data_IF_843340420037
#
_entry.id   IF_843340420037
#
_cell.length_a   1.000
_cell.length_b   1.000
_cell.length_c   1.000
_cell.angle_alpha   90.00
_cell.angle_beta   90.00
_cell.angle_gamma   90.00
#
_symmetry.space_group_name_H-M   'P 1'
#
loop_
_entity.id
_entity.type
_entity.pdbx_description
1 polymer ?
#
# COMPACT_ATOMS: atom_id res chain seq x y z
N UNK A 1 15.67 -14.28 -5.65
CA UNK A 1 14.75 -12.47 -5.66
C UNK A 1 16.20 -11.83 -4.56
N UNK A 2 16.72 -10.94 -4.53
CA UNK A 2 16.71 -10.60 -3.56
C UNK A 2 16.20 -9.12 -2.81
N UNK A 3 16.28 -9.26 -1.54
CA UNK A 3 15.81 -7.60 -0.80
C UNK A 3 15.71 -6.02 -1.16
N UNK A 4 15.29 -5.53 -1.79
CA UNK A 4 15.96 -3.93 -1.73
C UNK A 4 14.80 -3.37 -0.55
N UNK A 5 15.84 -2.70 0.58
CA UNK A 5 15.14 -1.93 1.44
C UNK A 5 15.63 -0.39 0.66
N UNK A 6 14.03 0.44 1.10
CA UNK A 6 13.73 1.56 0.71
C UNK A 6 13.80 2.30 2.29
N UNK A 7 14.41 3.65 2.19
CA UNK A 7 14.51 4.40 3.38
C UNK A 7 13.27 5.48 3.05
N UNK A 8 12.63 5.94 4.52
CA UNK A 8 11.48 7.07 4.47
C UNK A 8 11.71 7.98 3.60
N UNK A 9 13.26 8.59 3.48
CA UNK A 9 13.37 9.46 2.78
C UNK A 9 13.08 9.70 1.45
N UNK A 10 13.42 8.66 0.76
CA UNK A 10 13.28 8.14 -0.65
C UNK A 10 11.67 7.77 -0.49
N UNK A 11 11.03 7.14 0.33
CA UNK A 11 9.58 7.09 -0.04
C UNK A 11 8.88 8.52 -0.29
N UNK A 12 9.13 9.13 0.72
CA UNK A 12 8.33 10.02 0.66
C UNK A 12 9.41 11.04 -0.42
N UNK A 13 10.19 11.33 -1.38
CA UNK A 13 10.71 11.51 -2.35
C UNK A 13 9.86 11.58 -3.47
N UNK A 14 9.80 9.87 -3.74
CA UNK A 14 9.34 9.23 -4.72
C UNK A 14 7.80 9.85 -4.75
N UNK A 15 6.99 9.22 -3.67
CA UNK A 15 5.33 10.29 -3.48
C UNK A 15 5.64 10.95 -4.22
N UNK A 16 6.19 12.26 -4.23
CA UNK A 16 6.28 13.58 -4.69
C UNK A 16 6.42 13.07 -6.01
N UNK A 17 7.00 12.59 -6.89
CA UNK A 17 7.23 12.08 -8.18
C UNK A 17 6.38 11.56 -8.60
N UNK A 18 5.72 10.95 -8.32
CA UNK A 18 4.22 10.08 -8.61
C UNK A 18 3.26 11.28 -8.53
N UNK A 19 3.00 12.00 -7.42
CA UNK A 19 2.27 12.92 -7.92
C UNK A 19 2.06 13.85 -9.21
N UNK A 20 3.23 14.15 -9.36
CA UNK A 20 4.11 14.94 -10.58
C UNK A 20 3.65 13.99 -11.67
N UNK A 21 3.92 12.80 -11.97
CA UNK A 21 3.66 12.13 -13.01
C UNK A 21 2.14 11.74 -13.25
N UNK A 22 1.43 11.96 -12.43
CA UNK A 22 -0.02 11.52 -12.35
C UNK A 22 -0.59 13.16 -12.93
N UNK A 23 -0.07 14.56 -12.46
CA UNK A 23 -0.41 15.33 -12.53
C UNK A 23 -0.17 15.92 -14.16
N UNK A 24 0.58 15.44 -14.57
CA UNK A 24 1.70 15.92 -16.08
C UNK A 24 0.89 14.81 -16.98
N UNK A 25 0.56 13.50 -16.40
CA UNK A 25 -0.45 12.65 -17.09
C UNK A 25 -1.55 13.48 -17.30
N UNK A 26 -1.98 14.47 -16.93
CA UNK A 26 -3.45 15.37 -17.11
C UNK A 26 -5.06 14.82 -16.26
N UNK A 27 -4.11 13.34 -15.80
CA UNK A 27 -5.23 13.16 -14.98
C UNK A 27 -5.78 14.02 -13.59
N UNK A 28 -6.99 14.34 -13.11
CA UNK A 28 -7.45 15.01 -12.42
C UNK A 28 -8.09 14.44 -11.34
N UNK A 29 -8.10 13.58 -10.25
CA UNK A 29 -8.45 13.07 -9.23
C UNK A 29 -9.35 13.85 -8.57
N UNK A 30 -10.59 13.71 -8.33
CA UNK A 30 -11.46 14.21 -7.33
C UNK A 30 -11.32 13.23 -5.93
N UNK A 31 -10.87 11.82 -6.10
CA UNK A 31 -11.09 11.19 -4.82
C UNK A 31 -9.40 10.39 -4.79
N UNK A 32 -8.79 9.96 -3.88
CA UNK A 32 -7.74 9.29 -3.73
C UNK A 32 -7.94 8.29 -2.43
N UNK A 33 -7.42 6.67 -2.62
CA UNK A 33 -7.56 5.68 -2.07
C UNK A 33 -6.39 5.49 -1.97
N UNK A 34 -5.35 5.78 -0.60
CA UNK A 34 -4.16 4.99 -0.17
C UNK A 34 -4.59 3.07 0.11
N UNK A 35 -3.49 2.57 -0.38
CA UNK A 35 -3.96 0.82 -0.27
C UNK A 35 -3.15 0.96 1.41
N UNK A 36 -3.53 0.97 2.27
CA UNK A 36 -2.86 0.17 3.57
C UNK A 36 -2.03 -0.94 4.01
N UNK A 37 -1.16 -1.14 4.01
CA UNK A 37 -0.24 -0.09 5.19
C UNK A 37 0.06 0.88 4.13
N UNK A 38 1.39 0.37 3.40
CA UNK A 38 2.24 1.04 1.99
C UNK A 38 1.71 2.24 2.01
N UNK A 39 0.66 2.01 0.91
CA UNK A 39 -0.10 3.40 -0.33
C UNK A 39 -0.41 4.00 0.92
N UNK A 40 -0.85 4.26 2.10
CA UNK A 40 -1.28 5.38 3.18
C UNK A 40 -0.16 6.29 2.93
N UNK A 41 0.74 5.83 3.54
CA UNK A 41 2.23 6.65 3.40
C UNK A 41 2.13 8.04 2.52
N UNK A 42 2.31 6.97 0.88
CA UNK A 42 2.18 7.37 -0.21
C UNK A 42 0.94 8.14 -0.55
N UNK A 43 -0.07 8.06 -0.61
CA UNK A 43 -1.47 8.75 -0.78
C UNK A 43 -1.51 9.79 0.21
N UNK A 44 -0.59 9.99 1.19
CA UNK A 44 -0.60 11.91 1.95
C UNK A 44 0.31 12.18 1.26
N UNK A 45 1.21 11.76 0.78
CA UNK A 45 1.99 13.01 0.25
C UNK A 45 2.05 13.04 -0.97
N UNK A 46 1.03 12.04 -1.89
CA UNK A 46 0.29 12.23 -3.38
C UNK A 46 -0.11 13.26 -3.31
N UNK A 47 -1.69 13.65 -2.11
CA UNK A 47 -2.78 14.50 -1.92
C UNK A 47 -2.57 15.85 -1.89
N UNK A 48 -1.15 15.49 -1.15
CA UNK A 48 -0.27 16.89 -0.58
C UNK A 48 -0.46 18.00 -1.56
N UNK A 49 0.60 17.00 -2.64
CA UNK A 49 1.35 17.12 -4.01
C UNK A 49 0.42 17.73 -4.50
N UNK A 50 -0.68 16.95 -4.74
CA UNK A 50 -1.97 17.69 -5.91
C UNK A 50 -2.83 18.70 -5.19
N UNK A 51 -3.29 18.95 -4.07
CA UNK A 51 -3.77 20.17 -3.62
C UNK A 51 -2.65 21.56 -3.33
N UNK A 52 -1.61 21.18 -3.54
CA UNK A 52 -0.48 22.30 -3.39
C UNK A 52 -0.62 22.81 -5.16
N UNK A 53 -1.10 21.59 -6.47
CA UNK A 53 -1.10 21.96 -7.64
C UNK A 53 -2.41 22.48 -8.46
N UNK A 54 -3.08 22.80 -7.02
CA UNK A 54 -4.54 23.11 -7.33
C UNK A 54 -5.41 22.19 -7.88
N UNK A 55 -5.09 20.63 -7.12
CA UNK A 55 -6.22 19.82 -7.64
C UNK A 55 -6.55 19.53 -6.37
N UNK A 56 -7.72 19.61 -5.82
CA UNK A 56 -8.47 19.27 -4.88
C UNK A 56 -8.82 17.69 -4.69
N UNK A 57 -8.87 17.19 -3.78
CA UNK A 57 -9.37 15.62 -3.80
C UNK A 57 -8.97 15.33 -2.46
N UNK A 58 -10.59 14.76 -2.23
CA UNK A 58 -10.54 13.83 -1.06
C UNK A 58 -9.86 12.61 -0.79
N UNK A 59 -9.78 11.86 0.20
CA UNK A 59 -9.36 11.08 0.19
C UNK A 59 -9.76 9.99 1.65
N UNK A 60 -9.04 8.70 1.18
CA UNK A 60 -9.21 7.84 2.67
C UNK A 60 -8.35 6.96 2.47
N UNK A 61 -8.17 5.73 3.10
CA UNK A 61 -7.89 4.33 2.92
C UNK A 61 -8.31 3.44 3.22
N UNK A 62 -8.05 1.76 2.01
CA UNK A 62 -8.87 0.89 2.54
C UNK A 62 -7.51 -0.34 2.46
N UNK A 63 -8.00 -0.81 3.82
CA UNK A 63 -7.18 -2.41 4.55
C UNK A 63 -6.90 -3.13 3.76
N UNK A 64 -5.92 -3.85 3.39
CA UNK A 64 -6.29 -5.23 2.20
C UNK A 64 -5.57 -6.00 3.21
N UNK A 65 -6.44 -7.47 3.62
CA UNK A 65 -5.63 -8.11 4.01
C UNK A 65 -5.71 -9.25 3.28
N UNK A 66 -4.68 -10.56 3.01
CA UNK A 66 -4.90 -11.82 2.95
C UNK A 66 -5.60 -12.39 3.54
N UNK A 67 -6.56 -12.97 3.32
CA UNK A 67 -7.20 -13.70 4.68
C UNK A 67 -6.80 -14.92 4.76
N UNK A 68 -6.18 -15.28 5.94
CA UNK A 68 -6.27 -16.90 6.52
C UNK A 68 -8.14 -17.07 6.59
N UNK A 69 -8.75 -17.91 6.34
CA UNK A 69 -9.98 -18.36 6.73
C UNK A 69 -9.86 -18.22 8.24
N UNK A 70 -10.20 -17.07 8.92
CA UNK A 70 -10.53 -17.49 10.25
C UNK A 70 -12.04 -17.39 9.96
N UNK A 71 -12.59 -17.83 11.34
CA UNK A 71 -14.17 -18.20 11.29
C UNK A 71 -14.28 -17.15 11.55
N UNK A 72 -15.06 -15.70 11.32
CA UNK A 72 -15.77 -14.50 11.46
C UNK A 72 -16.48 -14.48 10.72
N UNK A 73 -18.00 -14.50 10.93
CA UNK A 73 -19.21 -15.00 10.66
C UNK A 73 -19.82 -13.11 9.53
N UNK A 74 -18.66 -13.10 9.86
CA UNK A 74 -19.23 -11.23 9.56
C UNK A 74 -18.59 -10.63 8.02
N UNK A 75 -17.78 -10.84 7.86
CA UNK A 75 -16.27 -10.82 6.65
C UNK A 75 -16.90 -11.25 5.49
N UNK A 76 -16.71 -10.00 4.79
CA UNK A 76 -16.82 -10.29 3.13
C UNK A 76 -15.71 -10.74 2.77
N UNK A 77 -15.43 -12.07 1.99
CA UNK A 77 -13.89 -12.52 1.28
C UNK A 77 -14.42 -12.21 -0.03
N UNK A 78 -13.83 -11.81 -1.03
CA UNK A 78 -14.21 -11.78 -2.13
C UNK A 78 -13.34 -12.98 -2.93
N UNK A 79 -13.62 -12.85 -4.25
CA UNK A 79 -13.66 -14.54 -4.84
C UNK A 79 -12.12 -14.38 -5.17
N UNK A 80 -11.51 -13.53 -4.74
CA UNK A 80 -9.87 -14.01 -4.88
C UNK A 80 -9.05 -14.42 -3.36
N UNK A 81 -9.72 -14.61 -2.51
CA UNK A 81 -9.38 -14.97 -0.81
C UNK A 81 -8.51 -13.61 -0.29
N UNK A 82 -8.76 -12.70 -0.38
CA UNK A 82 -8.87 -11.15 -0.03
C UNK A 82 -10.15 -10.26 1.17
N UNK A 83 -9.84 -10.00 1.91
CA UNK A 83 -10.58 -8.93 2.93
C UNK A 83 -10.28 -7.90 2.78
N UNK A 84 -10.79 -6.67 1.95
CA UNK A 84 -11.27 -5.36 2.04
C UNK A 84 -11.39 -4.35 3.52
N UNK A 85 -11.28 -3.77 4.34
CA UNK A 85 -11.65 -3.43 5.15
C UNK A 85 -11.96 -1.64 4.90
N UNK A 86 -13.05 -1.20 5.01
CA UNK A 86 -13.00 0.29 4.69
C UNK A 86 -13.39 0.27 3.29
N UNK A 87 -14.07 -0.70 2.53
CA UNK A 87 -13.62 -0.19 1.14
C UNK A 87 -15.62 -0.10 1.30
N UNK A 88 -16.40 -0.65 1.92
CA UNK A 88 -17.80 -0.24 2.26
C UNK A 88 -17.63 1.54 2.39
N UNK A 89 -17.13 1.98 3.28
CA UNK A 89 -17.20 3.11 4.07
C UNK A 89 -16.87 4.30 2.78
N UNK A 90 -15.69 3.51 1.91
CA UNK A 90 -15.09 4.25 0.38
C UNK A 90 -16.22 4.33 -0.62
N UNK A 91 -16.81 3.19 -0.58
CA UNK A 91 -17.67 2.86 -1.36
C UNK A 91 -19.21 4.06 -1.26
N UNK A 92 -19.42 4.24 0.13
CA UNK A 92 -20.59 5.44 0.63
C UNK A 92 -19.83 6.78 0.21
N UNK A 93 -18.92 6.86 0.39
CA UNK A 93 -18.30 8.31 0.08
C UNK A 93 -17.85 8.68 -1.51
N UNK A 94 -17.73 7.63 -2.60
CA UNK A 94 -17.79 7.70 -3.53
C UNK A 94 -18.90 8.37 -4.58
N UNK A 95 -19.43 9.62 -5.21
CA UNK A 95 -20.13 9.60 -6.02
C UNK A 95 -19.96 9.08 -7.62
N UNK A 96 -20.88 8.61 -8.35
CA UNK A 96 -20.74 7.81 -9.50
C UNK A 96 -19.79 8.73 -10.82
N UNK A 97 -19.57 10.27 -10.40
CA UNK A 97 -19.22 11.32 -11.10
C UNK A 97 -17.37 11.30 -10.92
N UNK A 98 -17.13 10.68 -9.91
CA UNK A 98 -15.79 10.76 -9.27
C UNK A 98 -14.63 10.32 -10.03
N UNK A 99 -13.71 11.05 -10.05
CA UNK A 99 -12.41 10.42 -10.50
C UNK A 99 -11.33 9.82 -9.31
N UNK A 100 -11.13 8.23 -9.59
CA UNK A 100 -10.73 7.73 -9.09
C UNK A 100 -8.56 8.08 -8.96
N UNK A 101 -8.22 8.58 -7.59
CA UNK A 101 -7.06 7.65 -8.07
C UNK A 101 -6.27 6.58 -6.98
N UNK A 102 -6.33 5.11 -7.47
CA UNK A 102 -6.11 4.18 -6.33
C UNK A 102 -4.22 4.88 -6.02
N UNK A 103 -3.67 4.10 -4.99
CA UNK A 103 -2.52 4.34 -4.70
C UNK A 103 -1.87 3.44 -3.83
N UNK A 104 -0.60 2.77 -4.32
CA UNK A 104 -0.10 1.96 -3.70
C UNK A 104 1.46 2.42 -3.26
N UNK A 105 2.36 2.04 -2.71
CA UNK A 105 4.06 1.87 -2.54
C UNK A 105 4.41 0.81 -3.66
N UNK A 106 3.27 -0.58 -3.62
CA UNK A 106 4.66 -1.66 -4.32
C UNK A 106 3.32 -2.41 -5.22
N UNK A 107 3.13 -2.35 -6.36
CA UNK A 107 2.23 -2.76 -7.14
C UNK A 107 2.86 -4.47 -7.53
N UNK A 108 2.46 -5.57 -7.30
CA UNK A 108 2.86 -6.60 -6.97
C UNK A 108 2.38 -7.14 -8.11
N UNK A 109 1.54 -8.52 -7.68
CA UNK A 109 0.40 -9.13 -8.95
C UNK A 109 -1.09 -8.24 -9.45
N UNK A 110 -1.20 -7.46 -8.83
CA UNK A 110 -1.99 -6.84 -8.29
C UNK A 110 -3.45 -7.10 -8.17
N UNK A 111 -3.30 -7.92 -7.35
CA UNK A 111 -4.41 -8.55 -6.96
C UNK A 111 -5.15 -7.63 -5.95
N UNK A 112 -4.64 -6.98 -5.01
CA UNK A 112 -5.17 -6.21 -4.15
C UNK A 112 -5.84 -5.04 -4.24
N UNK A 113 -5.58 -4.25 -5.71
CA UNK A 113 -6.07 -3.64 -6.82
C UNK A 113 -7.39 -3.94 -7.56
N UNK A 114 -6.71 -5.19 -8.07
CA UNK A 114 -8.44 -6.17 -8.72
C UNK A 114 -9.22 -5.82 -7.58
N UNK A 115 -9.16 -6.79 -6.60
CA UNK A 115 -10.13 -7.03 -5.21
C UNK A 115 -11.49 -5.17 -5.00
N UNK A 116 -10.22 -4.71 -5.16
CA UNK A 116 -10.80 -3.22 -4.73
C UNK A 116 -11.89 -2.97 -5.81
N UNK A 117 -11.65 -3.01 -6.99
CA UNK A 117 -11.76 -2.40 -8.54
C UNK A 117 -12.91 -3.05 -8.85
N UNK A 118 -12.88 -4.63 -8.62
CA UNK A 118 -14.21 -5.11 -8.46
C UNK A 118 -15.35 -4.91 -7.67
N UNK A 119 -14.72 -4.82 -6.39
CA UNK A 119 -15.93 -4.40 -5.64
C UNK A 119 -16.23 -2.86 -5.90
N UNK A 120 -15.87 -2.33 -6.25
CA UNK A 120 -16.30 -0.74 -6.69
C UNK A 120 -17.19 -0.92 -7.97
N UNK A 121 -17.11 -1.77 -8.86
CA UNK A 121 -17.84 -1.88 -10.47
C UNK A 121 -19.06 -2.74 -9.93
N UNK A 122 -19.19 -3.73 -8.94
CA UNK A 122 -20.15 -4.43 -8.44
C UNK A 122 -20.81 -3.65 -8.13
N UNK A 123 -20.68 -2.28 -7.23
CA UNK A 123 -21.30 -1.34 -6.59
C UNK A 123 -22.07 0.23 -7.07
N UNK A 124 -20.52 0.66 -8.40
CA UNK A 124 -20.72 1.85 -8.89
C UNK A 124 -20.76 1.89 -10.58
N UNK A 125 -21.06 0.65 -10.95
CA UNK A 125 -21.37 0.36 -12.60
C UNK A 125 -19.44 0.16 -13.58
N UNK A 126 -19.70 -0.53 -14.71
CA UNK A 126 -18.47 -0.67 -15.07
C UNK A 126 -17.78 0.77 -15.46
N UNK A 127 -18.77 1.53 -15.94
CA UNK A 127 -18.65 2.86 -16.15
C UNK A 127 -17.69 3.88 -15.61
N UNK A 128 -18.01 3.48 -14.09
CA UNK A 128 -16.69 4.22 -12.84
C UNK A 128 -14.90 3.77 -13.14
N UNK A 129 -15.29 2.54 -13.49
CA UNK A 129 -13.59 2.05 -13.81
C UNK A 129 -13.04 3.05 -15.00
N UNK A 130 -13.87 3.15 -15.88
CA UNK A 130 -12.78 3.73 -16.98
C UNK A 130 -12.44 5.57 -15.98
N UNK A 131 -12.94 5.86 -15.14
CA UNK A 131 -12.44 6.97 -14.43
C UNK A 131 -11.24 6.70 -13.59
N UNK A 132 -11.48 5.63 -13.04
CA UNK A 132 -10.34 4.91 -12.35
C UNK A 132 -8.68 5.10 -12.84
N UNK A 133 -7.97 5.47 -12.24
CA UNK A 133 -6.57 4.97 -12.50
C UNK A 133 -5.51 4.32 -11.18
N UNK A 134 -4.78 3.67 -11.63
CA UNK A 134 -3.76 3.16 -10.55
C UNK A 134 -2.47 4.02 -10.29
N UNK A 135 -2.01 4.09 -9.73
CA UNK A 135 -0.04 4.99 -9.38
C UNK A 135 0.34 4.04 -8.33
N UNK A 136 1.76 3.61 -8.37
CA UNK A 136 2.75 3.03 -7.34
C UNK A 136 3.69 3.56 -7.76
N UNK A 137 4.62 3.69 -6.38
CA UNK A 137 6.05 4.00 -6.66
C UNK A 137 6.80 2.66 -7.31
N UNK A 138 6.91 1.73 -6.82
CA UNK A 138 7.43 0.27 -7.11
C UNK A 138 6.06 -0.34 -8.42
N UNK A 139 6.36 -0.86 -9.37
CA UNK A 139 5.62 -1.80 -10.70
C UNK A 139 7.21 -2.99 -10.16
N UNK A 140 6.26 -4.37 -10.06
CA UNK A 140 6.97 -5.42 -9.78
C UNK A 140 5.95 -6.51 -11.03
N UNK A 141 6.32 -7.01 -11.96
CA UNK A 141 5.54 -7.58 -12.89
C UNK A 141 5.48 -8.89 -12.67
N UNK A 142 4.18 -9.37 -12.89
CA UNK A 142 4.13 -10.99 -12.56
C UNK A 142 3.14 -11.66 -13.94
N UNK A 143 3.80 -12.98 -13.86
CA UNK A 143 3.20 -13.94 -15.15
C UNK A 143 2.13 -14.01 -15.28
N UNK A 144 1.21 -13.27 -14.39
CA UNK A 144 -0.36 -13.34 -14.32
C UNK A 144 -0.85 -12.67 -13.78
N UNK A 145 -0.25 -11.32 -13.36
CA UNK A 145 -0.84 -9.68 -13.07
C UNK A 145 -1.78 -9.41 -14.31
N UNK A 146 -2.87 -8.48 -14.26
CA UNK A 146 -3.32 -7.64 -14.05
C UNK A 146 -2.30 -6.56 -15.04
N UNK A 147 -2.77 -5.78 -16.19
CA UNK A 147 -2.07 -4.52 -16.67
C UNK A 147 -1.67 -4.08 -16.05
N UNK A 148 -0.24 -3.41 -15.83
CA UNK A 148 0.58 -2.42 -14.55
C UNK A 148 0.09 -1.37 -14.96
N UNK A 149 0.37 -0.65 -13.92
CA UNK A 149 -0.45 0.62 -13.07
C UNK A 149 -0.13 1.76 -14.29
N UNK A 150 -1.54 2.72 -14.40
CA UNK A 150 -1.52 3.41 -15.22
C UNK A 150 -0.09 4.38 -14.87
N UNK A 151 0.28 4.97 -13.41
CA UNK A 151 1.32 5.60 -13.15
C UNK A 151 2.23 4.83 -12.33
N UNK A 152 3.18 4.43 -12.52
CA UNK A 152 4.70 3.54 -11.79
C UNK A 152 6.07 4.27 -12.25
N UNK A 153 6.86 4.58 -11.07
CA UNK A 153 8.31 5.41 -11.32
C UNK A 153 9.23 4.11 -11.49
N UNK A 154 9.16 3.08 -10.70
CA UNK A 154 10.68 2.24 -11.13
C UNK A 154 10.06 1.28 -11.44
N UNK A 155 9.97 -0.14 -12.15
CA UNK A 155 10.61 -1.79 -12.57
C UNK A 155 10.95 -1.99 -11.90
N UNK A 156 10.71 -3.40 -11.16
CA UNK A 156 11.80 -4.51 -10.63
C UNK A 156 11.15 -5.98 -10.27
N UNK A 157 11.95 -6.82 -9.96
CA UNK A 157 11.96 -7.97 -9.85
C UNK A 157 11.80 -8.57 -8.56
N UNK A 158 12.31 -7.70 -7.87
CA UNK A 158 13.18 -7.68 -6.41
C UNK A 158 12.16 -7.72 -5.22
N UNK A 159 11.98 -8.01 -3.99
CA UNK A 159 10.91 -7.87 -3.18
C UNK A 159 11.82 -6.52 -2.08
N UNK A 160 10.81 -5.66 -2.98
CA UNK A 160 10.60 -4.37 -1.81
C UNK A 160 10.30 -4.52 -0.41
N UNK A 161 10.73 -3.75 0.80
CA UNK A 161 11.05 -3.75 2.03
C UNK A 161 10.92 -2.28 2.24
N UNK A 162 9.31 -1.84 2.81
CA UNK A 162 8.92 -0.66 3.16
C UNK A 162 9.47 -0.13 4.58
N UNK A 163 9.68 1.30 4.51
CA UNK A 163 10.16 1.89 5.42
C UNK A 163 9.67 1.28 7.23
N UNK A 164 8.98 1.27 6.98
CA UNK A 164 7.46 0.70 8.02
C UNK A 164 7.43 -0.65 8.53
N UNK A 165 8.13 -1.29 7.51
CA UNK A 165 7.73 -2.84 7.30
C UNK A 165 8.79 -3.68 8.70
N UNK A 166 8.01 -4.44 9.84
CA UNK A 166 9.23 -5.22 10.65
C UNK A 166 8.95 -6.43 10.70
N UNK A 167 7.35 -6.76 10.17
CA UNK A 167 7.09 -8.65 9.98
C UNK A 167 7.91 -9.14 9.04
N UNK A 168 8.43 -10.08 9.27
CA UNK A 168 9.31 -11.03 8.14
C UNK A 168 10.80 -11.04 8.64
N UNK A 169 11.10 -9.68 8.62
CA UNK A 169 12.53 -9.12 9.04
C UNK A 169 12.95 -9.84 10.24
N UNK A 170 14.22 -10.35 10.12
CA UNK A 170 15.63 -11.20 11.13
C UNK A 170 15.63 -9.62 11.92
N UNK A 171 16.01 -9.51 13.53
CA UNK A 171 16.82 -8.67 14.53
C UNK A 171 18.12 -8.18 13.03
N UNK A 172 18.86 -8.95 12.37
CA UNK A 172 19.97 -8.54 11.61
C UNK A 172 19.91 -7.94 10.61
N UNK A 173 18.71 -7.73 10.23
CA UNK A 173 18.25 -7.38 8.85
C UNK A 173 18.13 -6.18 9.36
N UNK A 174 16.94 -5.60 10.45
CA UNK A 174 16.48 -4.23 10.95
C UNK A 174 17.70 -3.58 10.96
N UNK A 175 18.93 -4.22 12.11
CA UNK A 175 20.30 -3.79 12.23
C UNK A 175 21.36 -3.32 11.35
N UNK A 176 20.91 -4.04 10.09
CA UNK A 176 21.42 -3.64 8.89
C UNK A 176 21.48 -2.80 8.21
N UNK A 177 19.89 -2.66 7.82
CA UNK A 177 19.03 -1.81 6.88
C UNK A 177 18.13 -0.91 7.61
N UNK A 178 17.82 -0.92 8.67
CA UNK A 178 17.06 0.25 9.13
C UNK A 178 17.29 0.42 10.33
N UNK A 179 18.56 1.77 10.38
CA UNK A 179 19.38 1.98 11.62
C UNK A 179 18.69 3.07 12.47
N UNK A 180 17.58 3.80 12.04
CA UNK A 180 17.06 4.06 13.19
C UNK A 180 16.12 3.33 14.14
N UNK A 181 15.96 2.00 13.59
CA UNK A 181 15.26 0.96 14.70
C UNK A 181 16.14 0.43 15.32
N UNK A 182 17.49 1.01 15.33
CA UNK A 182 18.00 0.12 15.76
C UNK A 182 18.64 0.54 17.31
N UNK A 183 18.46 1.84 17.55
CA UNK A 183 18.09 2.27 19.25
C UNK A 183 16.89 2.13 19.77
N UNK A 184 15.82 2.58 18.83
CA UNK A 184 14.64 1.89 19.72
C UNK A 184 14.27 0.28 19.76
N UNK A 185 14.89 -0.68 19.26
CA UNK A 185 14.87 -1.72 19.91
C UNK A 185 15.65 -3.05 20.52
N UNK A 186 17.11 -1.79 20.46
CA UNK A 186 17.88 -2.31 21.64
C UNK A 186 17.05 -2.17 23.40
N UNK A 187 16.38 -1.12 23.49
CA UNK A 187 15.80 -0.90 24.45
C UNK A 187 14.87 -1.55 24.91
N UNK A 188 13.93 -2.32 23.63
CA UNK A 188 13.24 -4.29 23.97
C UNK A 188 13.39 -4.85 24.61
N UNK A 189 15.19 -5.45 24.77
CA UNK A 189 15.92 -6.36 25.40
C UNK A 189 16.06 -6.45 27.16
N UNK A 190 15.15 -5.18 27.48
CA UNK A 190 14.79 -5.01 28.90
C UNK A 190 13.31 -5.23 29.41
N UNK A 191 12.44 -5.88 28.84
CA UNK A 191 11.58 -6.07 28.40
C UNK A 191 11.62 -7.80 28.24
N UNK A 192 10.81 -8.73 28.89
CA UNK A 192 11.34 -10.63 29.32
C UNK A 192 10.05 -10.65 28.15
N UNK A 193 9.64 -10.17 27.96
CA UNK A 193 8.11 -10.18 26.82
C UNK A 193 8.88 -10.42 25.51
N UNK A 194 9.86 -9.83 25.45
CA UNK A 194 10.79 -9.52 24.06
C UNK A 194 12.22 -10.59 24.32
N UNK A 195 12.61 -11.26 25.22
CA UNK A 195 13.66 -11.83 25.04
C UNK A 195 13.65 -13.34 24.18
N UNK A 196 12.82 -13.87 23.78
CA UNK A 196 12.82 -14.27 22.51
C UNK A 196 13.11 -14.02 20.70
N UNK A 197 13.03 -12.56 21.16
CA UNK A 197 13.35 -11.94 20.21
C UNK A 197 15.35 -11.84 19.87
N UNK A 198 16.01 -11.91 20.90
CA UNK A 198 17.04 -11.88 21.13
C UNK A 198 17.81 -12.89 21.31
N UNK A 199 17.05 -13.95 21.60
CA UNK A 199 17.95 -15.47 21.69
C UNK A 199 18.03 -15.36 23.38
N UNK A 200 17.65 -16.02 24.03
CA UNK A 200 18.02 -17.16 24.73
C UNK A 200 16.68 -17.73 25.74
N UNK A 201 16.42 -18.81 24.98
CA UNK A 201 15.85 -19.91 25.98
C UNK A 201 16.62 -20.55 26.97
N UNK A 202 16.30 -20.06 28.11
CA UNK A 202 17.12 -21.06 29.29
C UNK A 202 16.32 -22.16 29.01
N UNK A 203 17.29 -23.15 28.69
CA UNK A 203 17.30 -24.38 28.82
C UNK A 203 16.35 -24.91 30.42
N UNK A 204 15.34 -25.24 30.90
CA UNK A 204 14.62 -26.25 31.61
C UNK A 204 14.75 -27.27 31.19
#
# INVERSE_FOLDING_TARGET
MQRKFIGARELLLDSYRLALRVFRGGFRPTFLVGLWPGGSAVGMAVQECLDYLGVATDHACVRIFDSEPRDDPGRAVDSGGQTLHGAEDLIEKLDPADSLLVVDAVCGSGSSVAALLSRLRDRLGPEFLDRARVAAIWHRPAPRAPRPPDYFLHETSDSIVLPHELAGLSLEEIRAHKPGLREILDGLRQLPETAALFGSRPRH
#
